data_IF_095368619959
#
_entry.id   IF_095368619959
#
_cell.length_a   1.000
_cell.length_b   1.000
_cell.length_c   1.000
_cell.angle_alpha   90.00
_cell.angle_beta   90.00
_cell.angle_gamma   90.00
#
_symmetry.space_group_name_H-M   'P 1'
#
loop_
_entity.id
_entity.type
_entity.pdbx_description
1 polymer ?
#
# COMPACT_ATOMS: atom_id res chain seq x y z
N UNK A 1 -29.91 -26.90 12.13
CA UNK A 1 -29.25 -27.82 10.55
C UNK A 1 -28.00 -28.13 11.18
N UNK A 2 -27.74 -29.59 11.11
CA UNK A 2 -26.20 -30.10 11.15
C UNK A 2 -25.84 -30.93 10.57
N UNK A 3 -24.59 -31.17 10.21
CA UNK A 3 -24.11 -32.49 9.45
C UNK A 3 -22.69 -32.90 9.96
N UNK A 4 -21.92 -34.35 9.49
CA UNK A 4 -20.89 -34.78 9.92
C UNK A 4 -19.92 -34.55 8.66
N UNK A 5 -18.62 -34.25 8.60
CA UNK A 5 -17.72 -34.15 7.99
C UNK A 5 -16.26 -33.73 8.52
N UNK A 6 -15.27 -35.23 7.60
CA UNK A 6 -14.26 -35.54 8.42
C UNK A 6 -13.93 -34.93 10.13
N UNK A 7 -14.58 -35.82 10.90
CA UNK A 7 -14.27 -35.53 12.45
C UNK A 7 -14.87 -34.66 13.11
N UNK A 8 -15.78 -33.78 12.56
CA UNK A 8 -16.42 -32.73 12.74
C UNK A 8 -18.00 -33.18 13.03
N UNK A 9 -18.84 -31.99 13.92
CA UNK A 9 -20.05 -32.15 13.83
C UNK A 9 -20.49 -30.27 13.86
N UNK A 10 -21.22 -30.36 12.64
CA UNK A 10 -21.76 -28.35 11.90
C UNK A 10 -22.77 -28.28 12.19
N UNK A 11 -22.62 -27.46 13.42
CA UNK A 11 -24.47 -26.88 13.62
C UNK A 11 -24.65 -25.51 13.10
N UNK A 12 -25.70 -24.95 12.68
CA UNK A 12 -25.70 -23.84 11.79
C UNK A 12 -27.64 -23.68 12.42
N UNK A 13 -27.60 -22.48 12.67
CA UNK A 13 -28.95 -21.58 12.85
C UNK A 13 -29.58 -20.86 11.21
N UNK A 14 -30.28 -20.75 10.61
CA UNK A 14 -30.38 -20.26 9.68
C UNK A 14 -30.21 -20.52 7.78
N UNK A 15 -28.76 -19.53 7.13
CA UNK A 15 -28.19 -19.82 5.79
C UNK A 15 -26.97 -19.67 6.44
N UNK A 16 -26.22 -20.94 6.51
CA UNK A 16 -24.67 -21.52 6.05
C UNK A 16 -24.32 -20.38 5.14
N UNK A 17 -23.15 -20.09 5.81
CA UNK A 17 -22.29 -18.82 5.30
C UNK A 17 -21.09 -19.26 4.70
N UNK A 18 -20.52 -19.99 5.45
CA UNK A 18 -19.14 -20.41 5.25
C UNK A 18 -19.17 -21.94 4.41
N UNK A 19 -18.20 -22.32 3.47
CA UNK A 19 -17.98 -23.59 3.60
C UNK A 19 -17.07 -24.30 4.31
N UNK A 20 -17.40 -25.65 4.76
CA UNK A 20 -16.77 -26.35 5.77
C UNK A 20 -15.72 -26.48 5.87
N UNK A 21 -14.88 -27.19 4.47
CA UNK A 21 -13.18 -26.99 4.27
C UNK A 21 -12.57 -25.69 4.42
N UNK A 22 -13.36 -24.30 4.62
CA UNK A 22 -12.91 -23.43 5.13
C UNK A 22 -12.49 -22.99 6.65
N UNK A 23 -13.70 -23.21 7.72
CA UNK A 23 -13.72 -23.93 8.72
C UNK A 23 -12.47 -24.63 9.06
N UNK A 24 -12.60 -26.01 9.17
CA UNK A 24 -11.17 -27.30 8.39
C UNK A 24 -9.80 -26.42 8.67
N UNK A 25 -9.73 -26.02 7.57
CA UNK A 25 -8.04 -25.66 7.19
C UNK A 25 -7.95 -24.31 8.11
N UNK A 26 -8.52 -23.64 8.74
CA UNK A 26 -8.30 -22.60 9.48
C UNK A 26 -8.32 -22.98 11.23
N UNK A 27 -9.34 -24.24 11.13
CA UNK A 27 -9.42 -24.72 12.66
C UNK A 27 -8.28 -25.96 13.06
N UNK A 28 -7.23 -25.86 13.71
CA UNK A 28 -5.82 -26.74 13.61
C UNK A 28 -6.46 -27.75 14.84
N UNK A 29 -7.66 -27.77 15.31
CA UNK A 29 -8.24 -28.59 16.66
C UNK A 29 -8.44 -29.60 15.30
N UNK A 30 -8.30 -31.28 15.94
CA UNK A 30 -8.24 -32.26 15.28
C UNK A 30 -8.86 -33.34 15.87
N UNK A 31 -9.74 -33.67 15.63
CA UNK A 31 -10.27 -35.20 16.36
C UNK A 31 -9.32 -36.14 16.90
N UNK A 32 -9.15 -36.67 17.79
CA UNK A 32 -8.31 -37.00 18.29
C UNK A 32 -7.06 -37.02 18.90
N UNK A 33 -6.64 -35.61 18.87
CA UNK A 33 -5.82 -34.64 19.36
C UNK A 33 -5.68 -34.94 20.78
N UNK A 34 -4.31 -34.79 21.43
CA UNK A 34 -4.20 -33.86 23.08
C UNK A 34 -4.06 -32.47 22.95
N UNK A 35 -4.93 -32.17 23.82
CA UNK A 35 -4.96 -30.91 24.30
C UNK A 35 -3.84 -30.04 24.21
N UNK A 36 -3.93 -28.84 23.81
CA UNK A 36 -2.50 -27.85 23.48
C UNK A 36 -3.32 -26.25 23.57
N UNK A 37 -2.50 -26.20 24.48
CA UNK A 37 -3.64 -24.50 24.49
C UNK A 37 -3.08 -23.50 23.19
N UNK A 38 -1.23 -24.16 22.63
CA UNK A 38 -0.38 -23.43 21.21
C UNK A 38 -1.53 -23.58 20.22
N UNK A 39 -2.25 -24.94 20.23
CA UNK A 39 -3.31 -25.63 18.95
C UNK A 39 -4.17 -24.48 19.41
N UNK A 40 -4.84 -24.53 20.09
CA UNK A 40 -6.13 -23.70 20.81
C UNK A 40 -6.17 -21.79 20.20
N UNK A 41 -4.94 -21.54 20.84
CA UNK A 41 -4.51 -20.39 20.70
C UNK A 41 -4.55 -19.61 18.77
N UNK A 42 -3.85 -20.49 18.09
CA UNK A 42 -3.51 -20.93 16.88
C UNK A 42 -5.24 -20.85 16.20
N UNK A 43 -5.80 -21.86 16.51
CA UNK A 43 -7.58 -21.74 16.34
C UNK A 43 -8.12 -20.91 16.43
N UNK A 44 -8.08 -19.91 17.26
CA UNK A 44 -8.70 -18.82 17.71
C UNK A 44 -8.42 -17.47 16.66
N UNK A 45 -7.16 -17.63 16.70
CA UNK A 45 -6.60 -16.64 15.66
C UNK A 45 -6.77 -16.59 14.25
N UNK A 46 -6.52 -18.08 13.45
CA UNK A 46 -7.09 -18.01 12.48
C UNK A 46 -8.73 -18.01 12.09
N UNK A 47 -9.39 -18.86 13.05
CA UNK A 47 -11.05 -18.43 12.95
C UNK A 47 -11.02 -16.84 13.00
N UNK A 48 -10.37 -16.08 14.01
CA UNK A 48 -11.07 -14.86 14.05
C UNK A 48 -10.11 -14.23 12.81
N UNK A 49 -9.60 -14.16 12.09
CA UNK A 49 -8.91 -13.89 11.22
C UNK A 49 -10.00 -14.01 9.80
N UNK A 50 -11.04 -14.38 9.31
CA UNK A 50 -11.59 -14.95 8.68
C UNK A 50 -12.66 -13.65 8.49
N UNK A 51 -13.01 -12.62 7.26
CA UNK A 51 -13.77 -11.52 7.40
C UNK A 51 -14.73 -11.38 7.81
N UNK A 52 -15.84 -12.35 7.36
CA UNK A 52 -17.15 -12.93 7.83
C UNK A 52 -17.47 -13.42 9.23
N UNK A 53 -16.47 -13.66 10.29
CA UNK A 53 -16.51 -14.02 11.39
C UNK A 53 -16.27 -12.90 12.03
N UNK A 54 -17.14 -12.67 13.09
CA UNK A 54 -17.04 -11.25 14.32
C UNK A 54 -16.86 -11.74 15.76
N UNK A 55 -17.15 -12.98 15.98
CA UNK A 55 -16.63 -13.52 17.55
C UNK A 55 -16.44 -15.21 17.45
N UNK A 56 -15.38 -15.25 17.77
CA UNK A 56 -14.99 -16.74 18.25
C UNK A 56 -14.84 -17.16 19.28
N UNK A 57 -15.38 -17.77 20.06
CA UNK A 57 -15.54 -19.25 21.32
C UNK A 57 -15.11 -20.22 21.18
N UNK A 58 -14.17 -20.44 21.88
CA UNK A 58 -13.92 -21.90 21.78
C UNK A 58 -13.75 -22.68 23.59
N UNK A 59 -14.31 -23.63 23.43
CA UNK A 59 -14.92 -24.14 25.10
C UNK A 59 -14.51 -25.75 24.98
N UNK A 60 -13.99 -26.27 25.92
CA UNK A 60 -13.85 -27.93 26.03
C UNK A 60 -15.06 -28.50 27.61
N UNK A 61 -15.61 -29.38 26.84
CA UNK A 61 -16.26 -30.34 28.38
C UNK A 61 -15.89 -31.53 28.38
N UNK A 62 -15.39 -31.80 29.83
CA UNK A 62 -15.08 -33.41 30.07
C UNK A 62 -16.09 -34.57 29.58
N UNK A 63 -15.81 -35.09 28.95
CA UNK A 63 -16.76 -36.25 28.49
C UNK A 63 -16.87 -37.58 29.50
N UNK A 64 -15.01 -37.53 29.33
CA UNK A 64 -14.69 -38.70 30.36
C UNK A 64 -13.37 -38.50 31.04
N UNK A 65 -12.92 -39.15 32.20
CA UNK A 65 -11.47 -38.60 32.97
C UNK A 65 -10.47 -38.55 31.68
N UNK A 66 -10.41 -38.74 30.30
CA UNK A 66 -9.16 -38.85 29.53
C UNK A 66 -9.75 -38.20 28.12
N UNK A 67 -10.91 -37.72 27.97
CA UNK A 67 -11.87 -37.18 26.55
C UNK A 67 -12.40 -35.76 26.87
N UNK A 68 -12.22 -34.91 26.35
CA UNK A 68 -12.53 -33.47 26.10
C UNK A 68 -13.11 -33.38 24.79
N UNK A 69 -15.01 -33.17 25.12
CA UNK A 69 -15.58 -32.19 24.05
C UNK A 69 -15.02 -30.61 23.46
N UNK A 70 -14.75 -30.72 22.34
CA UNK A 70 -14.22 -29.53 21.88
C UNK A 70 -15.62 -28.31 21.24
N UNK A 71 -16.01 -27.12 21.92
CA UNK A 71 -17.45 -26.18 20.77
C UNK A 71 -16.76 -25.50 20.42
N UNK A 72 -16.52 -25.20 19.57
CA UNK A 72 -16.30 -23.83 18.29
C UNK A 72 -17.42 -23.22 18.00
N UNK A 73 -17.56 -22.17 19.01
CA UNK A 73 -18.63 -21.27 18.37
C UNK A 73 -18.06 -19.89 17.57
N UNK A 74 -19.26 -19.39 16.55
CA UNK A 74 -18.86 -18.85 15.21
C UNK A 74 -20.00 -17.92 15.39
N UNK A 75 -19.68 -16.25 15.44
CA UNK A 75 -20.41 -15.33 15.18
C UNK A 75 -20.43 -14.38 14.00
N UNK A 76 -21.05 -14.68 13.18
CA UNK A 76 -21.37 -14.08 12.01
C UNK A 76 -21.05 -12.15 12.16
N UNK A 77 -20.38 -11.20 11.33
CA UNK A 77 -20.29 -10.17 11.36
C UNK A 77 -21.19 -9.62 9.93
N UNK A 78 -21.29 -8.38 10.15
CA UNK A 78 -21.74 -7.57 8.67
C UNK A 78 -21.47 -8.11 7.36
N UNK A 79 -21.28 -9.04 6.70
CA UNK A 79 -21.05 -9.47 5.56
C UNK A 79 -20.94 -8.21 4.47
N UNK A 80 -22.25 -7.28 4.08
CA UNK A 80 -21.47 -6.20 3.26
C UNK A 80 -21.85 -4.92 4.16
N UNK A 81 -20.94 -3.79 3.96
CA UNK A 81 -20.87 -2.59 4.51
C UNK A 81 -20.62 -1.61 2.69
N UNK A 82 -21.05 -0.42 3.20
CA UNK A 82 -21.56 0.88 2.41
C UNK A 82 -20.82 1.70 2.72
N UNK A 83 -19.98 2.47 2.42
CA UNK A 83 -19.70 3.86 2.98
C UNK A 83 -19.51 4.89 1.90
N UNK A 84 -19.93 6.29 2.28
CA UNK A 84 -19.96 7.42 1.60
C UNK A 84 -19.41 8.36 2.19
N UNK A 85 -18.46 9.19 1.50
CA UNK A 85 -17.38 10.38 2.52
C UNK A 85 -17.47 11.12 1.50
N UNK A 86 -17.64 12.92 1.86
CA UNK A 86 -17.61 13.86 1.14
C UNK A 86 -16.57 14.92 1.67
N UNK A 87 -15.24 15.55 1.33
CA UNK A 87 -14.27 15.91 1.93
C UNK A 87 -13.80 17.29 1.07
N UNK A 88 -13.66 18.36 2.35
CA UNK A 88 -12.82 19.41 1.13
C UNK A 88 -11.60 19.41 1.19
N UNK A 89 -10.78 19.91 0.83
CA UNK A 89 -9.52 19.48 0.24
C UNK A 89 -9.00 21.15 0.32
N UNK A 90 -7.49 21.33 1.13
CA UNK A 90 -6.88 22.50 0.59
C UNK A 90 -5.45 21.99 0.58
N UNK A 91 -4.88 21.92 -0.70
CA UNK A 91 -3.45 21.33 -0.98
C UNK A 91 -2.63 22.61 -2.02
N UNK A 92 -1.74 23.30 -1.51
CA UNK A 92 -0.58 24.44 -2.01
C UNK A 92 -0.94 25.13 -2.13
N UNK A 93 -2.38 25.88 -1.54
CA UNK A 93 -2.99 27.18 -2.15
C UNK A 93 -4.55 26.53 -2.83
N UNK A 94 -4.60 25.40 -3.56
CA UNK A 94 -5.42 24.96 -3.99
C UNK A 94 -6.79 24.58 -3.23
N UNK A 95 -7.94 24.91 -3.71
CA UNK A 95 -9.47 24.81 -2.86
C UNK A 95 -9.80 23.30 -3.93
N UNK A 96 -10.60 22.17 -2.64
CA UNK A 96 -11.15 21.14 -3.69
C UNK A 96 -12.21 20.81 -2.70
N UNK A 97 -13.02 19.93 -3.46
CA UNK A 97 -13.85 19.02 -2.93
C UNK A 97 -13.47 17.43 -3.66
N UNK A 98 -13.93 16.33 -2.38
CA UNK A 98 -13.86 15.15 -3.27
C UNK A 98 -15.39 14.51 -2.53
N UNK A 99 -15.20 13.54 -3.39
CA UNK A 99 -16.42 12.77 -2.81
C UNK A 99 -15.99 10.87 -2.90
N UNK A 100 -16.23 10.39 -2.31
CA UNK A 100 -15.94 8.70 -2.30
C UNK A 100 -17.63 7.83 -2.16
N UNK A 101 -17.61 6.64 -2.42
CA UNK A 101 -18.17 5.69 -2.43
C UNK A 101 -17.16 4.01 -2.13
N UNK A 102 -17.87 3.57 -1.36
CA UNK A 102 -17.10 2.19 -1.26
C UNK A 102 -17.98 1.35 -0.44
N UNK A 103 -17.69 -0.31 -1.07
CA UNK A 103 -18.36 -1.28 -0.87
C UNK A 103 -17.67 -2.25 -0.63
N UNK A 104 -18.14 -2.96 0.69
CA UNK A 104 -17.20 -4.20 0.86
C UNK A 104 -18.19 -5.17 1.32
N UNK A 105 -17.75 -5.97 0.28
CA UNK A 105 -18.30 -8.09 0.38
C UNK A 105 -17.15 -8.62 1.12
N UNK A 106 -17.68 -9.47 2.49
CA UNK A 106 -16.54 -10.22 3.31
C UNK A 106 -16.86 -11.74 2.88
N UNK A 107 -17.34 -12.12 2.01
CA UNK A 107 -17.90 -13.84 1.53
C UNK A 107 -18.41 -14.23 0.04
N UNK A 108 -17.81 -13.23 -0.78
CA UNK A 108 -18.21 -13.30 -1.96
C UNK A 108 -18.54 -14.62 -2.22
N UNK A 109 -17.82 -15.53 -1.96
CA UNK A 109 -18.00 -16.97 -3.04
C UNK A 109 -17.88 -18.11 -1.45
N UNK A 110 -18.40 -17.31 -0.69
CA UNK A 110 -18.79 -18.62 0.98
C UNK A 110 -17.33 -19.14 1.16
N UNK A 111 -16.14 -18.82 1.19
CA UNK A 111 -14.84 -19.13 1.44
C UNK A 111 -14.39 -18.13 1.80
N UNK A 112 -14.31 -16.99 2.45
CA UNK A 112 -14.59 -15.76 3.40
C UNK A 112 -13.28 -14.50 2.49
N UNK A 113 -13.56 -15.02 1.59
CA UNK A 113 -12.84 -14.01 0.11
C UNK A 113 -13.67 -12.59 0.56
N UNK A 114 -12.77 -11.68 0.68
CA UNK A 114 -13.18 -10.12 0.58
C UNK A 114 -13.04 -9.59 -0.70
N UNK A 115 -14.11 -8.57 -0.52
CA UNK A 115 -14.26 -8.03 -2.46
C UNK A 115 -14.57 -6.35 -1.68
N UNK A 116 -13.44 -5.33 -2.22
CA UNK A 116 -13.85 -4.14 -2.21
C UNK A 116 -13.86 -3.80 -3.24
N UNK A 117 -14.81 -2.53 -3.20
CA UNK A 117 -14.83 -1.82 -4.36
C UNK A 117 -14.58 0.03 -4.25
N UNK A 118 -14.34 0.68 -4.47
CA UNK A 118 -14.05 1.81 -4.24
C UNK A 118 -13.80 3.28 -5.32
N UNK A 119 -14.65 4.33 -4.66
CA UNK A 119 -14.53 4.81 -6.32
C UNK A 119 -14.52 6.73 -5.57
N UNK A 120 -13.57 7.34 -5.80
CA UNK A 120 -13.37 8.46 -5.80
C UNK A 120 -13.29 9.95 -6.43
N UNK A 121 -14.06 10.75 -6.38
CA UNK A 121 -13.95 11.95 -7.36
C UNK A 121 -13.52 12.94 -6.54
N UNK A 122 -12.38 13.57 -7.36
CA UNK A 122 -12.35 15.16 -6.28
C UNK A 122 -12.07 16.44 -7.82
N UNK A 123 -12.70 17.50 -7.54
CA UNK A 123 -12.59 18.88 -8.38
C UNK A 123 -11.48 20.04 -7.61
N UNK A 124 -10.86 20.60 -7.87
CA UNK A 124 -9.83 21.06 -7.32
C UNK A 124 -9.96 22.88 -8.35
N UNK A 125 -10.02 24.04 -7.42
CA UNK A 125 -9.93 25.10 -7.70
C UNK A 125 -8.80 25.80 -7.50
N UNK A 126 -8.32 26.32 -8.70
CA UNK A 126 -6.62 26.23 -8.81
C UNK A 126 -6.31 27.90 -8.52
N UNK A 127 -5.79 28.76 -7.73
CA UNK A 127 -5.45 29.96 -8.03
C UNK A 127 -4.85 30.63 -8.98
N UNK A 128 -4.44 29.85 -9.71
CA UNK A 128 -4.17 30.56 -10.99
C UNK A 128 -5.58 30.64 -12.11
N UNK A 129 -6.63 30.33 -11.71
CA UNK A 129 -7.96 30.11 -12.38
C UNK A 129 -8.24 29.07 -12.96
N UNK A 130 -7.41 28.25 -13.42
CA UNK A 130 -7.74 26.73 -13.89
C UNK A 130 -8.29 26.02 -12.61
N UNK A 131 -8.81 24.54 -13.61
CA UNK A 131 -9.53 23.67 -12.34
C UNK A 131 -8.71 22.30 -12.83
N UNK A 132 -8.75 21.41 -11.58
CA UNK A 132 -8.13 19.72 -12.16
C UNK A 132 -9.45 18.90 -11.37
N UNK A 133 -9.72 17.77 -12.54
CA UNK A 133 -10.15 16.75 -11.97
C UNK A 133 -9.64 15.59 -11.98
N UNK A 134 -9.69 14.94 -10.34
CA UNK A 134 -9.48 13.45 -10.66
C UNK A 134 -10.57 12.33 -10.63
N UNK A 135 -10.58 11.58 -10.93
CA UNK A 135 -11.24 10.23 -10.62
C UNK A 135 -10.36 8.84 -10.48
N UNK A 136 -10.70 8.16 -9.41
CA UNK A 136 -10.15 7.76 -8.77
C UNK A 136 -11.57 5.85 -8.81
N UNK A 137 -10.94 4.70 -9.45
CA UNK A 137 -11.58 3.45 -9.11
C UNK A 137 -10.65 2.13 -8.82
N UNK A 138 -11.04 1.62 -7.82
CA UNK A 138 -10.42 0.31 -7.14
C UNK A 138 -10.87 -0.65 -7.21
N UNK A 139 -10.93 -1.86 -7.39
CA UNK A 139 -11.36 -3.26 -6.84
C UNK A 139 -10.24 -4.29 -6.45
N UNK A 140 -10.53 -4.64 -5.06
CA UNK A 140 -9.46 -5.45 -4.50
C UNK A 140 -10.83 -7.02 -3.87
N UNK A 141 -9.80 -8.08 -4.20
CA UNK A 141 -10.50 -9.52 -3.55
C UNK A 141 -9.19 -10.16 -2.92
N UNK A 142 -9.54 -10.42 -1.77
CA UNK A 142 -8.09 -11.21 -0.76
C UNK A 142 -9.02 -12.29 -0.33
N UNK A 143 -8.11 -13.69 -0.82
CA UNK A 143 -8.39 -15.09 -0.28
C UNK A 143 -7.75 -14.73 1.46
N UNK A 144 -8.66 -16.05 2.01
CA UNK A 144 -7.96 -15.92 3.47
C UNK A 144 -6.70 -17.18 3.22
N UNK A 145 -6.46 -17.52 1.88
CA UNK A 145 -4.77 -18.25 1.82
C UNK A 145 -3.52 -16.91 1.79
N UNK A 146 -3.94 -15.74 2.11
CA UNK A 146 -3.27 -14.69 2.09
C UNK A 146 -2.98 -14.10 1.19
N UNK A 147 -3.59 -14.32 -0.06
CA UNK A 147 -3.60 -13.94 -1.62
C UNK A 147 -4.68 -12.71 -1.98
N UNK A 148 -4.02 -11.63 -2.49
CA UNK A 148 -4.78 -11.09 -3.09
C UNK A 148 -4.46 -10.22 -4.99
N UNK A 149 -5.72 -9.93 -5.45
CA UNK A 149 -5.97 -9.30 -6.48
C UNK A 149 -6.24 -7.88 -6.59
N UNK A 150 -5.70 -7.17 -7.05
CA UNK A 150 -5.93 -5.70 -7.27
C UNK A 150 -6.31 -5.14 -8.49
N UNK A 151 -7.12 -4.31 -8.94
CA UNK A 151 -7.29 -3.32 -10.09
C UNK A 151 -7.33 -1.89 -9.57
N UNK A 152 -6.96 -1.27 -10.14
CA UNK A 152 -7.51 0.28 -10.26
C UNK A 152 -7.14 1.02 -11.71
N UNK A 153 -7.75 2.22 -11.11
CA UNK A 153 -7.93 3.31 -12.42
C UNK A 153 -7.65 4.76 -12.13
N UNK A 154 -7.10 5.01 -12.35
CA UNK A 154 -7.23 6.92 -11.88
C UNK A 154 -7.07 7.40 -13.36
N UNK A 155 -7.76 8.45 -13.26
CA UNK A 155 -8.82 9.44 -14.33
C UNK A 155 -7.81 11.30 -13.86
N UNK A 156 -6.93 11.65 -14.57
CA UNK A 156 -6.62 13.26 -13.79
C UNK A 156 -7.05 14.17 -14.88
N UNK A 157 -7.81 14.94 -14.93
CA UNK A 157 -7.73 15.97 -16.21
C UNK A 157 -7.16 17.33 -15.88
N UNK A 158 -6.15 17.94 -15.71
CA UNK A 158 -6.16 19.21 -15.87
C UNK A 158 -5.34 19.83 -17.05
N UNK A 159 -6.47 20.67 -17.47
CA UNK A 159 -6.93 21.17 -18.58
C UNK A 159 -5.84 22.35 -19.40
N UNK A 160 -5.37 23.00 -18.53
CA UNK A 160 -4.16 23.70 -18.72
C UNK A 160 -2.90 23.24 -19.44
N UNK A 161 -2.39 21.59 -18.31
CA UNK A 161 -1.31 20.79 -18.55
C UNK A 161 -1.26 19.50 -19.52
N UNK A 162 -2.02 18.93 -18.88
CA UNK A 162 -2.37 17.25 -19.71
C UNK A 162 -3.73 16.80 -19.37
N UNK A 163 -3.93 15.57 -19.56
CA UNK A 163 -5.01 14.07 -19.33
C UNK A 163 -4.10 12.94 -19.27
N UNK A 164 -4.11 12.59 -18.09
CA UNK A 164 -3.95 11.37 -18.01
C UNK A 164 -4.85 10.03 -17.39
N UNK A 165 -4.54 8.75 -17.53
CA UNK A 165 -5.15 8.17 -16.77
C UNK A 165 -4.30 6.70 -16.99
N UNK A 166 -4.10 6.19 -15.58
CA UNK A 166 -3.23 5.12 -15.32
C UNK A 166 -3.95 4.32 -14.63
N UNK A 167 -3.78 2.81 -15.16
CA UNK A 167 -4.40 1.51 -15.26
C UNK A 167 -3.33 0.44 -14.36
N UNK A 168 -3.64 0.28 -13.54
CA UNK A 168 -3.16 -0.89 -12.21
C UNK A 168 -3.58 -2.33 -12.49
N UNK A 169 -3.26 -3.05 -11.77
CA UNK A 169 -3.30 -4.40 -11.69
C UNK A 169 -2.05 -5.15 -10.94
N UNK A 170 -2.58 -5.75 -9.88
CA UNK A 170 -1.89 -6.10 -8.93
C UNK A 170 -2.04 -7.57 -8.31
N UNK A 171 -0.92 -8.42 -8.25
CA UNK A 171 -0.97 -10.18 -7.72
C UNK A 171 -0.27 -10.20 -6.51
N UNK A 172 -0.36 -10.10 -5.39
CA UNK A 172 0.25 -10.37 -3.87
C UNK A 172 -0.25 -11.28 -3.00
N UNK A 173 0.70 -11.60 -2.19
CA UNK A 173 0.53 -12.68 -1.11
C UNK A 173 1.60 -12.01 0.15
N UNK A 174 0.60 -12.35 0.94
CA UNK A 174 1.10 -11.60 2.23
C UNK A 174 1.18 -12.36 3.42
N UNK A 175 2.23 -12.59 4.57
CA UNK A 175 2.25 -13.38 5.43
C UNK A 175 3.00 -12.65 6.82
N UNK A 176 1.47 -13.05 7.37
CA UNK A 176 1.93 -11.89 8.62
C UNK A 176 2.88 -13.63 9.61
N UNK A 177 3.27 -12.90 10.58
CA UNK A 177 4.11 -13.75 11.74
C UNK A 177 4.16 -12.81 12.81
N UNK A 178 2.93 -13.16 13.47
CA UNK A 178 2.32 -12.05 15.23
C UNK A 178 3.39 -12.64 16.15
N UNK A 179 3.74 -13.40 16.56
CA UNK A 179 5.02 -13.93 17.30
C UNK A 179 6.05 -13.04 17.27
N UNK A 180 6.79 -12.72 15.95
CA UNK A 180 7.91 -12.10 15.76
C UNK A 180 7.52 -10.53 15.79
N UNK A 181 6.52 -10.10 15.42
CA UNK A 181 5.87 -9.06 14.96
C UNK A 181 6.26 -8.33 13.36
N UNK A 182 6.91 -9.53 12.57
CA UNK A 182 6.77 -9.26 11.20
C UNK A 182 5.79 -9.39 9.83
N UNK A 183 5.42 -8.67 9.30
CA UNK A 183 4.70 -8.76 7.97
C UNK A 183 5.36 -9.13 6.86
N UNK A 184 5.34 -10.04 5.60
CA UNK A 184 5.44 -9.87 4.31
C UNK A 184 4.71 -9.69 3.37
N UNK A 185 5.01 -9.39 2.43
CA UNK A 185 4.49 -8.84 1.46
C UNK A 185 4.92 -9.05 0.19
N UNK A 186 4.96 -10.08 -1.02
CA UNK A 186 5.50 -10.48 -1.99
C UNK A 186 4.27 -9.94 -2.98
N UNK A 187 4.86 -9.07 -3.89
CA UNK A 187 4.30 -8.86 -5.28
C UNK A 187 4.47 -9.31 -6.53
N UNK A 188 4.11 -10.25 -6.63
CA UNK A 188 4.20 -11.28 -8.10
C UNK A 188 4.15 -10.31 -9.48
N UNK A 189 3.44 -9.98 -9.43
CA UNK A 189 2.35 -9.19 -10.42
C UNK A 189 2.45 -7.29 -10.20
N UNK A 190 2.75 -6.33 -10.84
CA UNK A 190 2.72 -5.00 -10.19
C UNK A 190 3.04 -4.40 -11.76
N UNK A 191 1.85 -4.23 -12.31
CA UNK A 191 1.46 -4.08 -13.67
C UNK A 191 0.67 -2.58 -13.38
N UNK A 192 1.75 -1.49 -14.11
CA UNK A 192 0.78 -0.09 -14.21
C UNK A 192 1.28 0.27 -16.03
N UNK A 193 0.01 1.20 -16.13
CA UNK A 193 0.27 1.60 -17.52
C UNK A 193 -0.21 3.14 -17.50
N UNK A 194 0.60 3.78 -17.45
CA UNK A 194 0.78 5.05 -17.75
C UNK A 194 0.24 5.64 -19.20
N UNK A 195 -0.76 6.12 -19.46
CA UNK A 195 -1.35 6.65 -20.98
C UNK A 195 -1.90 8.44 -20.76
N UNK A 196 -0.83 9.31 -21.67
CA UNK A 196 -1.38 10.43 -21.69
C UNK A 196 -1.83 10.94 -23.24
N UNK A 197 -3.44 11.02 -23.20
CA UNK A 197 -3.65 11.25 -24.80
C UNK A 197 -3.97 12.87 -24.97
N UNK A 198 -3.39 13.29 -24.15
CA UNK A 198 -3.31 15.19 -24.31
C UNK A 198 -2.50 15.51 -23.41
N UNK A 199 -1.69 16.40 -24.02
CA UNK A 199 -0.57 17.15 -23.66
C UNK A 199 -0.72 18.60 -23.76
N UNK A 200 -0.80 19.78 -23.44
CA UNK A 200 -0.84 21.32 -23.98
C UNK A 200 0.56 21.76 -24.75
N UNK A 201 0.20 22.68 -25.34
CA UNK A 201 1.37 22.81 -26.15
C UNK A 201 2.28 23.71 -25.64
N UNK A 202 1.82 24.88 -24.57
CA UNK A 202 2.09 25.52 -23.74
C UNK A 202 3.20 24.65 -22.39
N UNK A 203 2.44 23.98 -22.32
CA UNK A 203 3.10 22.39 -21.36
C UNK A 203 4.14 21.98 -21.99
N UNK A 204 3.85 21.59 -23.39
CA UNK A 204 5.03 20.85 -23.68
C UNK A 204 6.23 21.20 -24.28
N UNK A 205 6.19 22.77 -24.67
CA UNK A 205 7.12 23.95 -24.82
C UNK A 205 8.09 24.36 -23.69
N UNK A 206 7.19 24.26 -22.36
CA UNK A 206 8.46 24.43 -21.26
C UNK A 206 9.36 23.12 -20.80
N UNK A 207 8.61 22.20 -21.49
CA UNK A 207 8.71 20.83 -21.19
C UNK A 207 10.46 20.28 -21.99
N UNK A 208 10.52 20.56 -23.48
CA UNK A 208 11.38 20.42 -24.04
C UNK A 208 12.30 21.34 -24.44
N UNK A 209 12.23 22.73 -23.55
CA UNK A 209 13.10 23.32 -22.88
C UNK A 209 13.93 22.87 -21.96
N UNK A 210 13.45 22.39 -20.73
CA UNK A 210 14.42 21.07 -19.80
C UNK A 210 14.86 19.80 -20.00
N UNK A 211 15.84 19.57 -19.50
CA UNK A 211 16.21 18.46 -19.54
C UNK A 211 15.49 16.87 -19.75
N UNK A 212 16.18 16.36 -20.34
CA UNK A 212 15.38 14.84 -20.91
C UNK A 212 14.59 13.87 -19.84
N UNK A 213 15.16 14.46 -18.81
CA UNK A 213 14.16 13.89 -16.99
C UNK A 213 12.53 13.97 -17.41
N UNK A 214 12.47 15.43 -17.63
CA UNK A 214 10.94 15.76 -18.09
C UNK A 214 10.40 15.17 -19.00
N UNK A 215 11.31 14.87 -19.99
CA UNK A 215 10.58 14.61 -21.01
C UNK A 215 9.53 12.71 -20.77
N UNK A 216 10.64 12.26 -20.38
CA UNK A 216 10.18 10.82 -20.06
C UNK A 216 9.35 10.74 -19.21
N UNK A 217 8.96 11.67 -17.98
CA UNK A 217 7.93 11.58 -17.47
C UNK A 217 6.50 11.97 -17.64
N UNK A 218 6.23 13.04 -19.21
CA UNK A 218 4.79 13.00 -19.50
C UNK A 218 4.54 12.18 -20.84
N UNK A 219 5.44 10.92 -21.02
CA UNK A 219 5.28 10.03 -22.01
C UNK A 219 4.49 8.85 -21.75
N UNK A 220 4.12 8.05 -22.15
CA UNK A 220 3.38 7.00 -22.33
C UNK A 220 4.03 6.04 -21.94
N UNK A 221 4.27 4.99 -20.76
CA UNK A 221 5.00 4.29 -20.32
C UNK A 221 4.10 2.72 -19.40
N UNK A 222 4.95 1.68 -19.84
CA UNK A 222 4.70 0.32 -18.88
C UNK A 222 5.12 -0.03 -18.24
N UNK A 223 5.15 -0.93 -16.66
CA UNK A 223 5.34 -0.91 -16.01
C UNK A 223 5.28 -2.19 -15.46
N UNK A 224 6.11 -3.18 -15.65
CA UNK A 224 5.77 -4.36 -14.93
C UNK A 224 6.79 -5.17 -14.13
N UNK A 225 6.37 -4.99 -12.87
CA UNK A 225 7.70 -5.37 -11.62
C UNK A 225 6.81 -6.50 -10.62
N UNK A 226 8.26 -6.64 -10.07
CA UNK A 226 8.34 -7.65 -9.05
C UNK A 226 8.73 -6.56 -7.95
N UNK A 227 7.69 -7.17 -6.47
CA UNK A 227 8.26 -6.42 -5.03
C UNK A 227 8.65 -7.17 -4.38
N UNK A 228 9.17 -7.57 -3.04
CA UNK A 228 8.57 -7.55 -1.67
C UNK A 228 9.41 -6.76 -0.49
N UNK A 229 8.38 -6.57 0.19
CA UNK A 229 8.75 -5.68 1.46
C UNK A 229 8.18 -6.15 2.74
N UNK A 230 8.85 -5.67 3.83
CA UNK A 230 8.30 -6.25 5.14
C UNK A 230 7.95 -5.27 6.07
N UNK A 231 7.33 -5.48 6.76
CA UNK A 231 7.03 -4.66 8.21
C UNK A 231 7.37 -4.90 9.24
N UNK A 232 7.83 -4.53 10.35
CA UNK A 232 8.29 -4.97 11.37
C UNK A 232 8.29 -4.02 12.59
N UNK A 233 7.64 -4.66 13.47
CA UNK A 233 7.41 -3.98 14.92
C UNK A 233 7.92 -4.84 16.53
N UNK A 234 8.71 -4.48 16.89
CA UNK A 234 9.02 -4.74 18.31
C UNK A 234 7.84 -4.77 19.43
N UNK A 235 6.85 -3.49 18.82
CA UNK A 235 5.94 -3.13 19.98
C UNK A 235 5.34 -4.60 20.66
N UNK A 236 5.08 -4.35 21.83
CA UNK A 236 4.01 -5.63 22.59
C UNK A 236 3.11 -5.18 23.00
N UNK A 237 1.94 -4.94 23.00
CA UNK A 237 0.59 -4.95 23.83
C UNK A 237 0.46 -4.70 25.10
N UNK A 238 0.98 -5.94 25.80
CA UNK A 238 1.68 -6.55 27.00
C UNK A 238 2.33 -5.27 27.79
N UNK A 239 3.29 -4.72 27.07
CA UNK A 239 4.29 -3.79 27.82
C UNK A 239 4.06 -2.46 27.09
N UNK A 240 3.00 -1.38 27.05
CA UNK A 240 2.92 -0.26 25.91
C UNK A 240 4.26 0.36 26.24
N UNK A 241 5.29 0.81 27.33
CA UNK A 241 5.88 1.56 27.87
C UNK A 241 7.21 0.93 27.67
N UNK A 242 7.55 -0.49 26.68
CA UNK A 242 8.64 -0.26 26.70
C UNK A 242 8.83 0.17 25.17
N UNK A 243 10.26 0.54 24.92
CA UNK A 243 11.03 1.41 23.91
C UNK A 243 10.55 0.12 22.80
N UNK A 244 10.80 1.00 21.69
CA UNK A 244 10.61 -0.49 20.55
C UNK A 244 10.75 0.04 18.66
N UNK A 245 10.81 -0.70 18.28
CA UNK A 245 11.49 -0.45 16.96
C UNK A 245 10.25 -0.59 16.04
N UNK A 246 10.16 0.66 15.13
CA UNK A 246 9.50 0.04 13.63
C UNK A 246 10.08 0.14 12.19
N UNK A 247 10.12 -1.19 11.30
CA UNK A 247 11.38 -1.27 10.71
C UNK A 247 10.80 -1.56 8.89
N UNK A 248 10.24 -0.79 8.14
CA UNK A 248 9.94 -0.83 7.07
C UNK A 248 11.21 -1.10 6.05
N UNK A 249 10.81 -2.00 5.22
CA UNK A 249 11.98 -2.43 3.68
C UNK A 249 10.90 -2.89 2.96
N UNK A 250 11.52 -2.12 1.62
CA UNK A 250 10.89 -2.59 -0.04
C UNK A 250 12.00 -2.63 -0.56
N UNK A 251 12.21 -3.94 -1.36
CA UNK A 251 12.77 -3.97 -2.81
C UNK A 251 11.96 -4.32 -3.85
N UNK A 252 12.14 -3.93 -4.90
CA UNK A 252 11.53 -3.41 -6.21
C UNK A 252 11.98 -3.54 -7.35
N UNK A 253 11.29 -4.22 -8.50
CA UNK A 253 12.33 -4.19 -9.51
C UNK A 253 11.33 -4.52 -10.57
N UNK A 254 11.49 -4.12 -11.97
CA UNK A 254 10.63 -3.46 -12.92
C UNK A 254 10.81 -3.84 -14.47
N UNK A 255 10.59 -4.24 -15.37
CA UNK A 255 11.36 -4.75 -16.82
C UNK A 255 11.45 -5.97 -16.84
N UNK A 256 11.95 -6.35 -16.02
CA UNK A 256 13.10 -7.93 -15.92
C UNK A 256 12.27 -8.92 -16.83
N UNK A 257 11.24 -9.32 -16.59
CA UNK A 257 10.17 -10.22 -16.96
C UNK A 257 9.94 -9.81 -18.71
N UNK A 258 9.50 -8.39 -18.74
CA UNK A 258 9.40 -7.86 -20.28
C UNK A 258 10.44 -7.77 -20.80
N UNK A 259 11.70 -7.73 -20.60
CA UNK A 259 13.15 -7.80 -21.53
C UNK A 259 13.63 -9.25 -21.33
N UNK A 260 13.42 -10.26 -20.64
CA UNK A 260 13.51 -11.46 -20.98
C UNK A 260 12.44 -12.23 -21.97
N UNK A 261 11.25 -11.84 -22.32
CA UNK A 261 9.99 -12.46 -23.18
C UNK A 261 10.43 -11.19 -24.71
N UNK A 262 11.19 -9.92 -24.18
CA UNK A 262 11.56 -9.29 -25.73
C UNK A 262 12.15 -10.05 -27.08
N UNK A 263 13.09 -10.92 -27.07
CA UNK A 263 13.72 -11.50 -27.78
C UNK A 263 12.53 -12.49 -28.35
N UNK A 264 12.32 -13.60 -27.74
CA UNK A 264 11.50 -14.96 -27.92
C UNK A 264 10.67 -14.43 -28.34
N UNK A 265 9.49 -13.07 -28.11
CA UNK A 265 8.45 -12.93 -29.15
C UNK A 265 8.46 -11.31 -29.64
N UNK A 266 9.52 -11.03 -30.14
CA UNK A 266 10.03 -10.54 -30.93
C UNK A 266 9.64 -8.91 -31.18
N UNK A 267 9.37 -8.37 -29.76
CA UNK A 267 9.12 -6.79 -29.39
C UNK A 267 9.60 -6.14 -30.27
N UNK A 268 8.95 -5.26 -30.50
CA UNK A 268 9.71 -3.73 -31.64
C UNK A 268 10.55 -3.49 -31.14
N UNK A 269 12.09 -2.92 -31.30
CA UNK A 269 12.47 -1.94 -31.24
C UNK A 269 12.33 -0.05 -31.79
N UNK A 270 12.03 0.39 -31.01
CA UNK A 270 12.12 1.85 -31.48
C UNK A 270 13.46 2.37 -31.89
N UNK A 271 13.58 2.88 -32.95
CA UNK A 271 14.56 3.72 -33.53
C UNK A 271 15.36 4.57 -33.42
N UNK A 272 14.57 5.38 -32.31
CA UNK A 272 15.30 6.79 -31.81
C UNK A 272 16.36 6.57 -30.63
N UNK A 273 15.67 5.47 -29.97
CA UNK A 273 15.75 5.57 -28.46
C UNK A 273 17.22 3.55 -28.21
N UNK A 274 16.47 3.18 -29.24
CA UNK A 274 17.54 1.09 -29.39
C UNK A 274 16.38 1.07 -28.22
N UNK A 275 15.30 1.01 -27.53
CA UNK A 275 14.78 0.76 -26.61
C UNK A 275 13.37 -0.53 -27.19
N UNK A 276 13.19 -1.97 -26.46
CA UNK A 276 12.18 -2.09 -26.98
C UNK A 276 10.56 -1.80 -26.66
N UNK A 277 9.48 -2.06 -27.09
CA UNK A 277 8.62 -1.63 -27.18
C UNK A 277 7.47 -2.57 -26.93
N UNK A 278 6.36 -2.50 -25.72
CA UNK A 278 4.98 -3.45 -26.04
C UNK A 278 3.82 -2.53 -26.29
N UNK A 279 2.78 -3.00 -27.39
CA UNK A 279 2.32 -1.83 -27.56
C UNK A 279 1.94 -0.80 -28.09
N UNK A 280 3.52 -0.33 -28.45
CA UNK A 280 3.88 0.45 -29.19
C UNK A 280 4.51 1.99 -27.94
N UNK A 281 4.53 1.19 -27.05
CA UNK A 281 4.79 1.82 -25.40
C UNK A 281 6.29 1.15 -24.99
N UNK A 282 6.84 1.95 -24.83
CA UNK A 282 8.13 1.68 -23.85
C UNK A 282 7.96 1.48 -22.42
N UNK A 283 8.40 -0.27 -22.27
CA UNK A 283 8.49 -0.32 -20.90
C UNK A 283 9.67 0.14 -19.62
N UNK A 284 9.20 0.46 -18.63
CA UNK A 284 10.09 0.94 -17.47
C UNK A 284 11.10 -0.24 -16.96
N UNK A 285 12.39 -0.18 -17.19
CA UNK A 285 13.22 -1.14 -16.13
C UNK A 285 14.15 -0.31 -15.19
N UNK A 286 14.08 -1.05 -14.26
CA UNK A 286 14.60 -0.35 -13.01
C UNK A 286 14.54 -1.23 -11.56
N UNK A 287 15.58 -0.98 -10.68
CA UNK A 287 15.48 -1.50 -9.36
C UNK A 287 15.32 -0.23 -7.97
N UNK A 288 14.67 -0.76 -7.16
CA UNK A 288 14.26 0.72 -6.38
C UNK A 288 14.04 -0.50 -4.47
N UNK A 289 15.44 0.07 -4.33
CA UNK A 289 15.17 0.00 -3.00
C UNK A 289 14.89 0.45 -1.44
N UNK A 290 14.47 0.75 -0.45
CA UNK A 290 13.59 1.91 0.60
C UNK A 290 13.64 0.96 2.12
N UNK A 291 14.29 2.18 2.61
CA UNK A 291 14.66 1.27 4.17
C UNK A 291 14.23 2.67 4.81
N UNK A 292 12.97 2.31 6.13
CA UNK A 292 12.41 2.97 7.10
C UNK A 292 12.31 2.80 8.58
N UNK A 293 13.74 3.16 9.20
CA UNK A 293 13.53 2.66 10.84
C UNK A 293 12.99 3.75 11.28
N UNK A 294 12.25 3.45 12.79
CA UNK A 294 11.52 4.34 13.16
C UNK A 294 11.89 3.84 14.95
N UNK A 295 12.46 4.81 15.64
CA UNK A 295 13.13 3.95 17.20
C UNK A 295 12.32 5.03 17.62
N UNK A 296 11.24 4.18 18.67
CA UNK A 296 10.22 4.98 20.10
C UNK A 296 11.16 4.65 21.46
N UNK A 297 11.82 5.39 21.67
CA UNK A 297 12.43 5.39 23.42
C UNK A 297 11.48 6.29 24.36
N UNK A 298 10.79 5.54 25.23
CA UNK A 298 10.05 5.38 26.21
C UNK A 298 10.71 6.04 27.08
N UNK A 299 11.13 7.72 27.33
CA UNK A 299 11.38 7.86 28.59
C UNK A 299 11.11 7.83 29.92
N UNK A 300 9.81 7.77 29.61
CA UNK A 300 8.36 7.99 31.03
C UNK A 300 7.00 7.79 30.05
N UNK A 301 6.04 7.67 31.02
CA UNK A 301 4.54 7.01 30.64
C UNK A 301 4.29 8.65 29.65
N UNK A 302 4.26 9.39 30.14
CA UNK A 302 3.81 10.72 29.51
C UNK A 302 5.12 11.97 28.58
N UNK A 303 6.38 11.01 28.31
CA UNK A 303 7.63 11.47 27.17
C UNK A 303 8.28 10.65 26.85
N UNK A 304 8.21 10.76 25.69
CA UNK A 304 8.90 9.83 24.33
C UNK A 304 9.95 10.17 23.73
N UNK A 305 10.71 10.01 22.73
CA UNK A 305 11.34 10.62 22.27
C UNK A 305 11.76 9.53 20.90
N UNK A 306 11.75 10.36 19.39
CA UNK A 306 11.14 9.19 18.43
C UNK A 306 12.19 9.70 17.65
N UNK A 307 13.40 8.53 16.85
CA UNK A 307 14.13 8.71 15.92
C UNK A 307 13.24 8.03 14.70
N UNK A 308 13.71 8.65 13.43
CA UNK A 308 13.13 8.13 12.24
C UNK A 308 13.81 8.50 11.02
N UNK A 309 14.31 7.33 10.44
CA UNK A 309 15.46 7.63 9.47
C UNK A 309 14.91 7.18 8.30
N UNK A 310 14.95 7.38 6.71
CA UNK A 310 14.44 6.91 5.72
C UNK A 310 15.12 7.25 4.78
N UNK A 311 15.61 6.22 3.65
CA UNK A 311 16.48 5.92 2.61
C UNK A 311 15.94 5.40 1.91
N UNK A 312 15.65 6.12 0.88
CA UNK A 312 15.17 5.51 -0.54
C UNK A 312 16.30 5.31 -1.54
N UNK A 313 16.69 4.83 -2.78
CA UNK A 313 17.65 4.47 -4.22
C UNK A 313 16.77 3.68 -5.15
N UNK A 314 16.95 4.57 -6.00
CA UNK A 314 16.47 4.01 -7.25
C UNK A 314 17.53 3.89 -8.40
N UNK A 315 17.60 2.86 -9.60
CA UNK A 315 18.08 2.81 -10.46
C UNK A 315 18.01 1.95 -11.62
N UNK A 316 17.73 3.39 -12.83
CA UNK A 316 17.11 3.09 -13.95
C UNK A 316 18.33 2.24 -14.48
N UNK A 317 18.07 1.04 -15.71
CA UNK A 317 19.10 0.41 -16.54
C UNK A 317 18.60 -0.57 -17.84
N UNK A 318 18.92 -0.72 -18.36
CA UNK A 318 18.67 -2.05 -19.63
C UNK A 318 17.55 -0.84 -20.26
N UNK A 319 16.21 -1.29 -20.34
CA UNK A 319 15.50 -0.39 -21.19
C UNK A 319 15.10 1.12 -21.21
N UNK A 320 15.60 1.76 -19.44
CA UNK A 320 15.45 2.92 -19.55
C UNK A 320 16.44 3.58 -18.77
N UNK A 321 16.66 4.84 -19.56
CA UNK A 321 17.39 5.75 -18.58
C UNK A 321 17.13 6.53 -17.87
N UNK A 322 16.17 6.70 -17.49
CA UNK A 322 15.38 7.38 -16.22
C UNK A 322 14.35 6.57 -15.33
N UNK A 323 14.07 7.25 -14.15
CA UNK A 323 13.21 6.65 -13.50
C UNK A 323 11.80 7.68 -13.52
N UNK A 324 11.07 6.33 -13.60
CA UNK A 324 9.81 6.62 -14.41
C UNK A 324 9.10 7.68 -12.91
N UNK A 325 8.62 9.10 -13.48
CA UNK A 325 7.77 9.77 -12.39
C UNK A 325 7.36 9.84 -11.07
N UNK A 326 6.70 8.37 -11.24
CA UNK A 326 5.43 7.74 -10.41
C UNK A 326 6.22 6.86 -9.34
N UNK A 327 7.44 6.44 -9.71
CA UNK A 327 8.37 5.92 -8.75
C UNK A 327 9.82 6.94 -8.63
N UNK A 328 9.79 7.90 -8.90
CA UNK A 328 10.74 8.67 -8.30
C UNK A 328 10.52 9.56 -6.49
N UNK A 329 11.55 9.51 -6.06
CA UNK A 329 11.55 10.37 -4.80
C UNK A 329 11.23 11.87 -4.70
N UNK A 330 10.24 12.35 -3.28
CA UNK A 330 10.24 13.47 -3.17
C UNK A 330 10.59 14.12 -1.65
N UNK A 331 10.85 14.79 -1.61
CA UNK A 331 11.19 15.68 -0.24
C UNK A 331 10.60 16.42 0.17
N UNK A 332 10.12 16.97 1.34
CA UNK A 332 9.27 18.66 2.19
C UNK A 332 7.93 17.40 2.50
N UNK A 333 7.74 18.47 2.64
CA UNK A 333 6.04 18.28 3.74
C UNK A 333 5.96 17.81 4.92
N UNK A 334 4.76 17.12 6.01
CA UNK A 334 4.56 17.08 7.66
C UNK A 334 5.00 15.47 7.57
N UNK A 335 5.11 14.96 6.30
CA UNK A 335 5.83 13.61 6.81
C UNK A 335 7.21 13.32 6.53
N UNK A 336 7.61 13.89 5.96
CA UNK A 336 9.22 14.11 5.66
C UNK A 336 9.99 15.17 6.35
N UNK A 337 10.32 16.59 5.50
CA UNK A 337 11.03 17.72 6.36
C UNK A 337 9.63 18.82 6.88
N UNK A 338 9.56 19.34 7.77
CA UNK A 338 8.27 19.99 7.40
C UNK A 338 8.60 21.38 8.07
N UNK A 339 9.96 21.63 7.88
CA UNK A 339 9.86 23.17 7.31
C UNK A 339 10.09 23.55 6.19
N UNK A 340 9.52 22.66 4.78
CA UNK A 340 9.58 22.43 3.80
C UNK A 340 8.10 22.09 3.21
N UNK A 341 7.48 23.12 2.10
CA UNK A 341 6.31 22.62 1.76
C UNK A 341 6.18 21.35 0.94
N UNK A 342 5.07 20.32 0.42
CA UNK A 342 5.56 18.95 0.12
C UNK A 342 5.91 18.93 -1.06
N UNK A 343 7.30 18.52 -1.68
CA UNK A 343 7.40 18.23 -2.98
C UNK A 343 8.45 19.24 -2.94
N UNK A 344 9.20 20.17 -2.32
CA UNK A 344 9.60 21.91 -2.74
C UNK A 344 11.16 21.88 -1.80
N UNK A 345 11.43 20.14 -1.68
CA UNK A 345 12.82 20.24 -1.08
C UNK A 345 13.87 19.29 -1.89
N UNK A 346 15.05 19.91 -2.92
CA UNK A 346 15.94 19.44 -3.88
C UNK A 346 15.74 19.47 -5.10
N UNK A 347 16.02 18.46 -5.93
CA UNK A 347 17.66 17.58 -5.25
C UNK A 347 18.51 18.77 -5.16
N UNK A 348 19.21 18.03 -4.18
CA UNK A 348 20.51 18.84 -3.81
C UNK A 348 20.35 20.21 -3.27
N UNK A 349 21.06 21.42 -4.01
CA UNK A 349 20.86 22.42 -3.56
C UNK A 349 19.97 23.36 -4.26
N UNK A 350 19.07 22.68 -4.98
CA UNK A 350 18.01 23.32 -5.83
C UNK A 350 17.05 23.70 -5.25
N UNK A 351 16.84 25.23 -5.00
CA UNK A 351 15.57 26.25 -4.45
C UNK A 351 14.37 25.83 -5.26
N UNK A 352 14.18 25.45 -6.50
CA UNK A 352 12.69 26.26 -7.39
C UNK A 352 13.13 26.99 -7.84
N UNK A 353 12.10 27.35 -8.70
CA UNK A 353 11.89 28.87 -9.55
C UNK A 353 10.03 29.40 -8.88
N UNK A 354 9.76 28.41 -7.95
CA UNK A 354 8.30 28.91 -7.74
C UNK A 354 7.04 28.56 -8.61
N UNK A 355 7.44 28.14 -9.87
CA UNK A 355 6.56 27.79 -11.04
C UNK A 355 5.96 26.12 -10.52
N UNK A 356 4.80 26.14 -10.92
CA UNK A 356 4.04 24.70 -10.76
C UNK A 356 4.89 23.72 -11.68
N UNK A 357 5.87 24.18 -12.91
CA UNK A 357 6.37 22.91 -13.18
C UNK A 357 7.72 22.47 -12.81
N UNK A 358 8.52 23.47 -11.75
CA UNK A 358 9.57 23.00 -10.73
C UNK A 358 8.84 21.97 -9.68
N UNK A 359 7.62 21.21 -9.93
CA UNK A 359 7.69 20.26 -8.73
C UNK A 359 8.03 18.88 -9.68
N UNK A 360 8.09 18.61 -10.74
CA UNK A 360 8.68 18.16 -11.51
C UNK A 360 10.24 17.71 -11.50
N UNK A 361 10.98 18.84 -11.42
CA UNK A 361 12.61 19.60 -11.33
C UNK A 361 13.15 18.64 -9.62
N UNK A 362 11.96 18.87 -9.07
CA UNK A 362 12.45 18.62 -7.51
C UNK A 362 11.90 17.20 -7.27
N UNK A 363 12.39 15.87 -8.53
CA UNK A 363 12.46 14.86 -7.89
C UNK A 363 13.79 14.20 -8.07
N UNK A 364 14.32 13.03 -7.40
CA UNK A 364 15.40 12.42 -7.08
C UNK A 364 15.08 10.97 -7.49
N UNK A 365 16.67 10.32 -7.87
CA UNK A 365 16.90 8.79 -7.47
C UNK A 365 16.95 8.69 -6.13
N UNK A 366 17.60 9.26 -5.31
CA UNK A 366 17.70 9.12 -3.97
C UNK A 366 17.58 9.78 -3.08
N UNK A 367 16.87 9.18 -1.93
CA UNK A 367 16.02 9.97 -1.01
C UNK A 367 17.04 10.01 0.81
N UNK A 368 17.05 10.50 1.57
CA UNK A 368 17.78 10.67 2.68
C UNK A 368 16.73 11.33 3.67
N UNK A 369 16.26 11.10 4.54
CA UNK A 369 15.47 11.86 5.94
C UNK A 369 15.76 11.42 6.77
N UNK A 370 15.62 12.15 8.12
CA UNK A 370 16.30 11.90 9.51
C UNK A 370 15.60 13.04 10.27
N UNK A 371 14.88 12.43 10.87
CA UNK A 371 13.67 13.24 12.00
C UNK A 371 13.65 12.72 13.36
N UNK A 372 14.30 13.81 14.00
CA UNK A 372 14.13 13.50 15.71
C UNK A 372 12.57 14.28 16.46
N UNK A 373 11.94 13.78 17.49
CA UNK A 373 10.69 14.11 17.87
C UNK A 373 10.71 13.95 19.16
N UNK A 374 10.73 14.79 20.15
CA UNK A 374 10.51 14.90 21.51
C UNK A 374 8.67 15.24 21.89
N UNK A 375 8.09 14.10 22.25
CA UNK A 375 6.57 14.26 22.78
C UNK A 375 5.89 14.06 24.21
N UNK A 376 5.57 15.17 24.67
CA UNK A 376 5.35 15.33 26.02
C UNK A 376 3.79 15.46 26.08
N UNK A 377 3.36 14.61 26.99
CA UNK A 377 1.72 14.42 27.34
C UNK A 377 1.32 15.24 28.30
N UNK A 378 0.97 16.76 28.16
CA UNK A 378 0.83 18.13 29.27
C UNK A 378 -0.44 17.33 29.98
N UNK A 379 -1.19 17.07 29.24
CA UNK A 379 -2.92 16.73 29.56
C UNK A 379 -3.05 15.60 29.21
N UNK A 380 -4.18 15.06 29.80
CA UNK A 380 -4.99 13.89 28.94
C UNK A 380 -5.48 13.73 27.33
N UNK A 381 -5.33 14.89 27.09
CA UNK A 381 -6.15 15.42 25.51
C UNK A 381 -4.83 16.07 25.10
N UNK A 382 -3.91 16.67 25.41
CA UNK A 382 -2.86 17.76 24.72
C UNK A 382 -1.99 16.79 25.06
N UNK A 383 -0.89 16.87 23.29
CA UNK A 383 0.69 16.33 23.22
C UNK A 383 1.13 17.50 23.01
N UNK A 384 2.43 18.12 23.26
CA UNK A 384 3.14 18.78 22.24
C UNK A 384 4.52 18.07 22.10
N UNK A 385 4.72 18.58 20.87
CA UNK A 385 5.85 17.41 20.09
C UNK A 385 7.06 19.19 19.77
N UNK A 386 8.09 18.75 19.57
CA UNK A 386 9.40 19.56 19.47
C UNK A 386 9.90 18.43 18.48
N UNK A 387 10.66 19.12 17.75
CA UNK A 387 11.17 18.11 16.41
C UNK A 387 12.25 19.19 15.67
N UNK A 388 13.12 18.00 15.06
CA UNK A 388 14.10 18.43 14.60
C UNK A 388 14.04 17.77 13.08
N UNK A 389 14.11 18.70 12.26
CA UNK A 389 14.51 17.01 10.48
C UNK A 389 15.21 18.30 9.65
N UNK A 390 16.11 16.88 9.02
CA UNK A 390 16.88 16.87 7.89
C UNK A 390 16.94 16.04 6.79
N UNK A 391 16.76 16.28 5.83
CA UNK A 391 16.79 15.36 4.44
C UNK A 391 17.06 16.25 3.66
N UNK A 392 16.85 15.22 2.30
CA UNK A 392 17.14 15.75 0.62
C UNK A 392 16.96 14.63 0.09
N UNK A 393 16.60 14.68 -1.07
CA UNK A 393 17.13 14.00 -2.48
C UNK A 393 18.16 14.38 -3.11
N UNK A 394 18.42 13.38 -4.05
CA UNK A 394 19.49 13.58 -5.01
C UNK A 394 19.18 12.80 -6.31
N UNK A 395 19.58 13.00 -7.67
CA UNK A 395 19.62 12.18 -8.99
C UNK A 395 21.02 11.86 -9.45
#
# INVERSE_FOLDING_TARGET
FSHYHYGYVFTWTGKKILRDNVLIRNCPIKHGDWYNEHVVERAYTRLNQLAPIQYVDISFEPISADELDCHVVLSRGKLNSVSAEIDGTYSAGDWGIAAGLGYVNRNLFHGAEEMSVDGRASYEWRQNGGRAIEAKASAELKFPTAVAVDLGYNFQNRPDEYTRSIFNAGLQYSLRQPRIGLNHQFRFLDISYVYLPWISDAFRDQFLQSTNILKYSYENHFIVGLGYSGNYTSYRARNPLRSYWNVYYNVETAGNLLRGLAQPLRFKIDQESGNYELFNTQFAQFAKADLSVTYNQMLHPKHRLVFHADLGVAVPYGNSQTIPFEKRYFAGGANSVRGWSARTLGPGGYKGNGKLIDFNNQSGDVRLNLNMEYRAKVWSFIELAAFFDAGNIWT
#
